data_IF_522710083737
#
_entry.id   IF_522710083737
#
_cell.length_a   1.000
_cell.length_b   1.000
_cell.length_c   1.000
_cell.angle_alpha   90.00
_cell.angle_beta   90.00
_cell.angle_gamma   90.00
#
_symmetry.space_group_name_H-M   'P 1'
#
loop_
_entity.id
_entity.type
_entity.pdbx_description
1 polymer ?
#
# COMPACT_ATOMS: atom_id res chain seq x y z
N UNK A 1 25.13 8.76 9.97
CA UNK A 1 23.85 8.05 9.19
C UNK A 1 24.66 7.17 8.63
N UNK A 2 23.57 5.63 9.38
CA UNK A 2 24.11 4.80 8.30
C UNK A 2 23.37 4.61 6.95
N UNK A 3 24.38 4.35 6.12
CA UNK A 3 23.91 4.26 4.54
C UNK A 3 23.80 2.65 4.53
N UNK A 4 22.64 2.34 4.33
CA UNK A 4 22.49 0.98 4.55
C UNK A 4 22.61 0.61 2.85
N UNK A 5 23.72 -0.28 2.61
CA UNK A 5 23.65 -0.19 0.86
C UNK A 5 22.57 -1.18 0.31
N UNK A 6 21.74 -1.20 0.21
CA UNK A 6 20.37 -2.13 -0.18
C UNK A 6 20.24 -1.95 -1.75
N UNK A 7 19.99 -2.85 -2.43
CA UNK A 7 19.59 -3.13 -3.56
C UNK A 7 18.19 -2.08 -3.78
N UNK A 8 17.70 -1.98 -5.58
CA UNK A 8 16.64 -1.83 -5.73
C UNK A 8 15.59 -2.52 -5.19
N UNK A 9 15.53 -3.76 -5.29
CA UNK A 9 14.56 -4.70 -4.92
C UNK A 9 14.42 -4.71 -3.49
N UNK A 10 15.12 -4.86 -2.52
CA UNK A 10 15.35 -4.42 -1.35
C UNK A 10 14.91 -3.21 -0.75
N UNK A 11 15.29 -2.46 -1.19
CA UNK A 11 14.62 -1.06 -1.38
C UNK A 11 13.51 -1.21 -1.03
N UNK A 12 12.78 -1.66 -2.45
CA UNK A 12 11.22 -1.67 -2.64
C UNK A 12 10.82 -2.57 -1.81
N UNK A 13 11.47 -3.92 -1.82
CA UNK A 13 10.86 -5.16 -0.35
C UNK A 13 10.08 -4.23 0.90
N UNK A 14 11.51 -3.38 1.66
CA UNK A 14 11.15 -2.88 2.68
C UNK A 14 10.15 -1.84 2.48
N UNK A 15 9.94 -0.66 1.77
CA UNK A 15 8.98 -0.08 1.74
C UNK A 15 7.19 -0.74 1.56
N UNK A 16 7.39 -1.47 0.66
CA UNK A 16 6.32 -2.19 1.04
C UNK A 16 5.51 -3.14 2.01
N UNK A 17 7.23 -3.27 2.40
CA UNK A 17 6.59 -3.87 3.99
C UNK A 17 6.22 -3.53 5.14
N UNK A 18 6.53 -2.04 5.07
CA UNK A 18 6.39 -1.11 6.09
C UNK A 18 4.98 -0.71 5.80
N UNK A 19 4.64 -0.39 4.36
CA UNK A 19 3.16 -0.14 4.16
C UNK A 19 2.22 -0.95 4.46
N UNK A 20 2.45 -2.30 4.11
CA UNK A 20 1.83 -3.28 5.04
C UNK A 20 1.44 -3.20 6.57
N UNK A 21 2.15 -2.96 7.04
CA UNK A 21 1.99 -2.65 8.33
C UNK A 21 0.92 -1.57 8.81
N UNK A 22 0.98 -0.20 8.04
CA UNK A 22 -0.03 1.08 8.20
C UNK A 22 -1.52 0.10 7.87
N UNK A 23 -1.56 -0.60 6.13
CA UNK A 23 -2.79 -1.24 6.07
C UNK A 23 -3.10 -1.76 7.02
N UNK A 24 -2.25 -2.53 7.94
CA UNK A 24 -2.77 -3.85 9.00
C UNK A 24 -3.25 -3.03 10.40
N UNK A 25 -2.67 -1.96 10.30
CA UNK A 25 -3.22 -1.19 11.59
C UNK A 25 -4.94 -0.57 10.75
N UNK A 26 -4.77 -0.39 9.55
CA UNK A 26 -6.30 0.20 9.41
C UNK A 26 -7.27 -0.33 9.48
N UNK A 27 -6.76 -2.25 9.34
CA UNK A 27 -7.72 -3.45 9.07
C UNK A 27 -8.44 -3.51 8.15
N UNK A 28 -7.45 -2.99 6.67
CA UNK A 28 -8.42 -3.22 5.34
C UNK A 28 -7.49 -4.17 4.74
N UNK A 29 -8.30 -4.93 4.37
CA UNK A 29 -7.85 -5.70 3.32
C UNK A 29 -6.81 -5.60 2.46
N UNK A 30 -5.83 -6.21 2.29
CA UNK A 30 -4.53 -5.88 0.99
C UNK A 30 -4.41 -7.06 0.50
N UNK A 31 -4.30 -6.66 -1.02
CA UNK A 31 -3.61 -7.40 -2.03
C UNK A 31 -2.24 -8.28 -1.72
N UNK A 32 -1.73 -9.59 -2.66
CA UNK A 32 -0.30 -10.09 -2.16
C UNK A 32 0.58 -8.51 -2.98
N UNK A 33 1.84 -8.67 -2.25
CA UNK A 33 2.51 -7.61 -2.13
C UNK A 33 3.72 -7.53 -3.25
N UNK A 34 3.89 -9.02 -4.20
CA UNK A 34 4.97 -9.29 -5.24
C UNK A 34 4.65 -8.27 -6.20
N UNK A 35 3.20 -8.22 -6.82
CA UNK A 35 2.82 -7.32 -7.70
C UNK A 35 3.77 -5.89 -7.50
N UNK A 36 3.30 -5.24 -6.37
CA UNK A 36 3.35 -3.95 -6.04
C UNK A 36 5.01 -3.43 -6.18
N UNK A 37 5.62 -4.64 -5.28
CA UNK A 37 7.20 -4.28 -5.37
C UNK A 37 7.81 -3.88 -7.12
N UNK A 38 7.46 -4.81 -8.04
CA UNK A 38 7.29 -4.81 -9.23
C UNK A 38 7.33 -3.20 -10.35
N UNK A 39 5.81 -3.28 -9.57
CA UNK A 39 4.91 -1.80 -9.79
C UNK A 39 6.20 -0.22 -9.05
N UNK A 40 6.52 -0.46 -7.99
CA UNK A 40 7.26 0.49 -7.27
C UNK A 40 9.31 0.62 -8.18
N UNK A 41 9.13 -0.65 -8.79
CA UNK A 41 10.66 -0.65 -9.17
C UNK A 41 10.75 0.03 -10.62
N UNK A 42 9.25 -0.11 -11.25
CA UNK A 42 9.17 0.53 -12.92
C UNK A 42 8.71 1.96 -12.52
N UNK A 43 8.14 2.25 -11.38
CA UNK A 43 8.04 4.13 -11.33
C UNK A 43 9.28 4.51 -10.60
N UNK A 44 10.02 3.36 -9.92
CA UNK A 44 11.54 4.57 -9.88
C UNK A 44 12.33 4.57 -11.17
N UNK A 45 12.24 3.68 -11.90
CA UNK A 45 13.23 3.69 -13.44
C UNK A 45 12.50 4.62 -14.23
N UNK A 46 11.32 5.11 -14.18
CA UNK A 46 10.31 5.86 -14.80
C UNK A 46 10.95 7.48 -14.05
N UNK A 47 11.06 7.33 -12.75
CA UNK A 47 12.01 8.42 -12.21
C UNK A 47 12.98 9.33 -12.46
N UNK A 48 13.95 8.05 -12.64
CA UNK A 48 15.36 8.20 -12.75
C UNK A 48 15.42 8.44 -14.47
N UNK A 49 14.72 8.31 -15.71
CA UNK A 49 14.44 8.75 -16.70
C UNK A 49 14.00 10.61 -16.46
N UNK A 50 12.84 10.52 -16.30
CA UNK A 50 12.79 11.91 -15.48
C UNK A 50 13.43 12.69 -15.38
N UNK A 51 13.71 12.59 -13.99
CA UNK A 51 15.06 13.19 -13.09
C UNK A 51 16.20 13.59 -14.53
N UNK A 52 16.66 12.64 -15.39
CA UNK A 52 17.70 12.83 -16.46
C UNK A 52 17.13 14.05 -17.52
N UNK A 53 15.97 14.10 -17.86
CA UNK A 53 15.27 15.15 -18.64
C UNK A 53 14.83 15.98 -18.02
N UNK A 54 14.86 16.33 -16.52
CA UNK A 54 14.22 17.21 -16.00
C UNK A 54 14.37 18.77 -16.47
N UNK A 55 15.67 18.88 -17.42
CA UNK A 55 16.03 20.54 -17.47
C UNK A 55 15.07 20.64 -18.91
N UNK A 56 14.78 19.63 -19.36
CA UNK A 56 13.80 19.93 -20.78
C UNK A 56 12.08 20.55 -20.47
N UNK A 57 12.26 21.51 -20.97
CA UNK A 57 10.59 22.20 -20.68
C UNK A 57 9.67 22.41 -21.96
N UNK A 58 9.57 21.02 -22.65
CA UNK A 58 9.21 20.69 -23.41
C UNK A 58 7.12 19.92 -22.83
N UNK A 59 5.91 20.22 -23.89
CA UNK A 59 4.78 19.56 -23.19
C UNK A 59 5.11 18.12 -23.40
N UNK A 60 5.44 17.43 -23.39
CA UNK A 60 5.32 16.21 -23.49
C UNK A 60 6.02 15.71 -22.26
N UNK A 61 6.79 16.36 -22.68
CA UNK A 61 7.58 16.48 -20.91
C UNK A 61 7.20 16.53 -19.59
N UNK A 62 6.56 17.61 -19.47
CA UNK A 62 5.19 17.97 -18.63
C UNK A 62 3.96 17.12 -18.31
N UNK A 63 3.84 16.80 -19.37
CA UNK A 63 2.43 15.41 -19.50
C UNK A 63 3.48 14.11 -18.84
N UNK A 64 4.49 14.01 -18.75
CA UNK A 64 5.34 12.63 -18.49
C UNK A 64 5.05 12.83 -17.07
N UNK A 65 5.49 14.30 -16.21
CA UNK A 65 5.47 14.12 -15.47
C UNK A 65 4.64 14.26 -14.59
N UNK A 66 3.23 14.98 -15.16
CA UNK A 66 1.96 14.47 -14.49
C UNK A 66 1.58 13.76 -14.63
N UNK A 67 1.65 12.25 -15.50
CA UNK A 67 1.64 11.29 -15.34
C UNK A 67 2.21 10.02 -14.36
N UNK A 68 3.29 10.68 -13.91
CA UNK A 68 4.26 10.50 -12.75
C UNK A 68 3.42 10.33 -11.02
N UNK A 69 3.26 11.55 -11.32
CA UNK A 69 2.44 12.06 -10.19
C UNK A 69 1.57 11.49 -9.84
N UNK A 70 0.38 11.19 -10.55
CA UNK A 70 -0.49 10.71 -10.77
C UNK A 70 -0.60 8.77 -9.98
N UNK A 71 0.58 8.09 -11.01
CA UNK A 71 0.88 6.89 -10.70
C UNK A 71 1.45 6.82 -9.49
N UNK A 72 2.46 7.90 -8.95
CA UNK A 72 2.47 7.67 -7.60
C UNK A 72 1.73 8.01 -6.68
N UNK A 73 1.07 8.99 -6.67
CA UNK A 73 -0.66 8.82 -5.65
C UNK A 73 -1.19 7.44 -5.41
N UNK A 74 -1.18 6.66 -6.73
CA UNK A 74 -2.04 5.23 -6.43
C UNK A 74 -0.79 4.06 -6.33
N UNK A 75 0.13 4.72 -5.97
CA UNK A 75 1.14 3.55 -5.57
C UNK A 75 1.45 3.09 -4.63
N UNK A 76 0.40 3.41 -3.47
CA UNK A 76 -0.14 2.95 -2.21
C UNK A 76 -1.01 2.21 -1.81
N UNK A 77 -1.83 2.73 -2.79
CA UNK A 77 -3.63 1.87 -3.01
C UNK A 77 -3.39 0.13 -3.08
N UNK A 78 -3.18 0.02 -1.83
CA UNK A 78 -2.90 -1.77 -2.03
C UNK A 78 -4.04 -2.77 -1.49
N UNK A 79 -5.39 -1.73 -1.24
CA UNK A 79 -6.38 -2.56 -1.11
C UNK A 79 -6.74 -3.63 -2.21
N UNK A 80 -7.47 -4.61 -1.69
CA UNK A 80 -8.15 -5.78 -1.87
C UNK A 80 -9.25 -4.72 -2.84
N UNK A 81 -9.53 -5.39 -4.29
CA UNK A 81 -10.45 -5.21 -4.76
C UNK A 81 -11.84 -5.15 -4.31
N UNK A 82 -12.29 -6.53 -3.60
CA UNK A 82 -13.35 -6.34 -2.87
C UNK A 82 -13.27 -5.82 -0.96
N UNK A 83 -12.13 -5.40 -0.96
CA UNK A 83 -11.68 -4.74 0.78
C UNK A 83 -13.17 -4.04 0.97
N UNK A 84 -13.50 -3.27 0.63
CA UNK A 84 -15.12 -2.55 0.67
C UNK A 84 -16.74 -3.59 1.31
N UNK A 85 -16.43 -4.76 0.36
CA UNK A 85 -17.15 -5.32 1.18
C UNK A 85 -16.80 -6.67 1.95
N UNK A 86 -15.85 -6.89 2.36
CA UNK A 86 -14.86 -7.48 3.61
C UNK A 86 -14.92 -6.70 4.67
N UNK A 87 -15.24 -5.05 4.87
CA UNK A 87 -14.90 -4.61 5.63
C UNK A 87 -15.88 -4.12 6.35
N UNK A 88 -16.33 -4.58 7.43
CA UNK A 88 -17.88 -4.51 8.19
C UNK A 88 -18.07 -3.15 8.83
N UNK A 89 -16.71 -2.85 9.25
CA UNK A 89 -16.75 -1.09 10.36
C UNK A 89 -16.71 -0.27 9.28
N UNK A 90 -18.09 0.89 9.51
CA UNK A 90 -18.00 1.95 8.47
C UNK A 90 -17.31 2.74 8.59
N UNK A 91 -16.45 3.51 9.80
CA UNK A 91 -15.84 3.94 9.78
C UNK A 91 -14.45 3.73 8.66
N UNK A 92 -13.97 2.31 8.74
CA UNK A 92 -13.01 1.98 8.15
C UNK A 92 -12.92 2.14 6.40
N UNK A 93 -14.65 1.83 6.19
CA UNK A 93 -14.51 2.18 4.53
C UNK A 93 -14.69 3.41 4.82
N UNK A 94 -15.26 4.46 5.25
CA UNK A 94 -15.12 5.73 4.70
C UNK A 94 -13.51 6.12 4.76
N UNK A 95 -12.97 5.58 5.52
CA UNK A 95 -11.35 5.92 5.72
C UNK A 95 -10.83 5.53 4.58
N UNK A 96 -11.04 3.98 3.78
CA UNK A 96 -10.28 3.97 2.57
C UNK A 96 -11.07 4.24 1.25
N UNK A 97 -12.00 4.65 1.56
CA UNK A 97 -12.73 5.69 0.65
C UNK A 97 -11.82 6.99 0.46
N UNK A 98 -11.46 7.86 1.32
CA UNK A 98 -11.45 8.68 2.01
C UNK A 98 -9.41 8.88 1.25
N UNK A 99 -8.99 7.71 1.69
CA UNK A 99 -7.76 7.13 0.76
C UNK A 99 -7.25 7.13 -0.43
N UNK A 100 -8.51 6.59 -1.36
CA UNK A 100 -8.58 6.30 -2.61
C UNK A 100 -8.81 7.96 -3.77
N UNK A 101 -9.40 8.96 -2.75
CA UNK A 101 -9.68 10.03 -3.51
C UNK A 101 -8.59 11.20 -3.71
N UNK A 102 -8.42 11.42 -4.82
CA UNK A 102 -7.17 12.48 -4.90
C UNK A 102 -7.69 13.38 -3.78
N UNK A 103 -6.02 13.42 -3.65
CA UNK A 103 -6.33 14.50 -2.51
C UNK A 103 -5.71 14.46 -1.57
N UNK A 104 -5.83 12.58 -0.80
CA UNK A 104 -5.29 12.39 0.43
C UNK A 104 -5.62 12.98 1.39
N UNK A 105 -7.52 12.90 2.06
CA UNK A 105 -8.47 14.21 3.13
C UNK A 105 -7.88 13.49 4.45
N UNK A 106 -7.80 11.87 4.63
CA UNK A 106 -7.50 11.37 5.79
C UNK A 106 -5.86 10.67 6.18
N UNK A 107 -5.81 10.95 7.46
CA UNK A 107 -4.59 10.29 8.24
C UNK A 107 -4.87 9.21 9.37
N UNK A 108 -4.22 8.19 8.64
CA UNK A 108 -4.46 7.06 10.38
C UNK A 108 -4.15 7.71 11.57
N UNK A 109 -5.86 7.88 12.26
CA UNK A 109 -5.42 7.92 13.24
C UNK A 109 -4.53 6.28 14.56
N UNK A 110 -4.90 6.55 15.97
CA UNK A 110 -4.77 5.99 17.21
C UNK A 110 -5.54 4.36 16.80
N UNK A 111 -4.77 3.60 16.70
CA UNK A 111 -5.77 2.44 16.82
C UNK A 111 -6.74 2.30 18.10
N UNK A 112 -8.20 1.63 17.80
CA UNK A 112 -9.18 1.72 19.19
C UNK A 112 -8.47 -0.13 19.45
N UNK A 113 -8.18 -0.02 20.69
CA UNK A 113 -7.62 -1.19 21.07
C UNK A 113 -8.77 -2.34 21.63
N UNK A 114 -10.24 -1.90 21.76
CA UNK A 114 -10.87 -2.72 21.90
C UNK A 114 -11.60 -3.43 20.71
N UNK A 115 -11.36 -3.02 19.62
CA UNK A 115 -11.49 -3.52 18.00
C UNK A 115 -10.47 -4.70 17.39
N UNK A 116 -9.40 -3.58 17.86
CA UNK A 116 -8.08 -4.88 17.71
C UNK A 116 -8.03 -5.66 18.55
N UNK A 117 -8.64 -5.87 19.70
CA UNK A 117 -8.52 -7.41 20.32
C UNK A 117 -9.77 -8.31 19.96
N UNK A 118 -10.85 -7.65 19.16
CA UNK A 118 -12.01 -8.77 18.97
C UNK A 118 -11.37 -9.38 17.12
N UNK A 119 -10.56 -8.34 16.65
CA UNK A 119 -10.28 -8.95 15.32
C UNK A 119 -8.85 -10.25 15.65
N UNK A 120 -8.23 -10.02 16.50
CA UNK A 120 -7.14 -11.16 16.79
C UNK A 120 -7.59 -12.34 17.62
N UNK A 121 -8.82 -12.33 17.74
CA UNK A 121 -9.91 -13.49 18.05
C UNK A 121 -10.02 -14.31 16.77
N UNK A 122 -10.88 -13.35 16.10
CA UNK A 122 -10.92 -14.10 15.05
C UNK A 122 -9.65 -14.45 14.15
N UNK A 123 -9.13 -13.74 13.75
CA UNK A 123 -7.38 -13.99 12.90
C UNK A 123 -7.32 -15.58 13.92
N UNK A 124 -6.65 -15.52 15.07
CA UNK A 124 -6.34 -17.19 15.35
C UNK A 124 -7.22 -18.04 15.44
N UNK A 125 -8.54 -18.21 15.53
CA UNK A 125 -9.89 -18.73 14.98
C UNK A 125 -9.46 -19.28 13.40
N UNK A 126 -9.20 -18.43 12.60
CA UNK A 126 -9.34 -18.84 11.16
C UNK A 126 -8.22 -19.37 10.90
N UNK A 127 -6.54 -19.00 11.47
CA UNK A 127 -5.35 -19.37 11.87
C UNK A 127 -5.39 -21.23 11.88
N UNK A 128 -6.63 -21.51 13.20
CA UNK A 128 -6.79 -22.42 13.74
C UNK A 128 -7.36 -23.55 12.86
N UNK A 129 -8.47 -22.99 12.22
CA UNK A 129 -8.74 -23.39 11.20
C UNK A 129 -7.98 -24.16 9.80
N UNK A 130 -7.41 -23.25 9.39
CA UNK A 130 -6.41 -23.14 7.95
C UNK A 130 -5.48 -24.33 8.53
N UNK A 131 -4.86 -24.20 9.41
CA UNK A 131 -3.96 -25.95 9.75
C UNK A 131 -4.25 -26.58 10.48
N UNK A 132 -6.04 -27.04 10.90
CA UNK A 132 -6.40 -28.24 10.84
C UNK A 132 -6.60 -28.69 9.37
N UNK A 133 -7.12 -28.08 8.61
CA UNK A 133 -7.50 -28.28 6.89
C UNK A 133 -6.18 -29.33 6.36
N UNK A 134 -4.67 -29.24 6.74
CA UNK A 134 -3.68 -29.43 6.11
C UNK A 134 -3.28 -31.11 6.89
N UNK A 135 -4.46 -31.60 7.49
CA UNK A 135 -3.95 -32.85 8.28
C UNK A 135 -5.07 -33.62 7.63
N UNK A 136 -5.18 -34.22 6.70
CA UNK A 136 -6.04 -35.53 5.56
C UNK A 136 -5.56 -35.59 4.22
#
# INVERSE_FOLDING_TARGET
MICVKLSLRESACLVISETVIFWQKAQIPFREPQHRIVKLEALYNEWRMLQKHSKRKSETQEQKEQNFKEKLEDLFDIAHSNALKIITIEEDKQFLFSQSQKGRIDVLGGIDKRTDEKEKRVLKRLKRRRTGTKKN
#
